data_IF_618811038703
#
_entry.id   IF_618811038703
#
_cell.length_a   1.000
_cell.length_b   1.000
_cell.length_c   1.000
_cell.angle_alpha   90.00
_cell.angle_beta   90.00
_cell.angle_gamma   90.00
#
_symmetry.space_group_name_H-M   'P 1'
#
loop_
_entity.id
_entity.type
_entity.pdbx_description
1 polymer ?
#
# COMPACT_ATOMS: atom_id res chain seq x y z
N UNK A 1 -1.21 13.52 4.36
CA UNK A 1 -1.79 12.34 3.64
C UNK A 1 -2.90 11.55 4.67
N UNK A 2 -3.92 11.42 4.88
CA UNK A 2 -4.87 11.46 5.64
C UNK A 2 -6.52 10.54 5.22
N UNK A 3 -6.65 9.37 5.34
CA UNK A 3 -7.52 8.77 4.59
C UNK A 3 -7.98 7.31 5.63
N UNK A 4 -9.87 7.41 5.01
CA UNK A 4 -10.35 5.98 5.95
C UNK A 4 -10.43 5.35 5.08
N UNK A 5 -10.58 3.97 5.90
CA UNK A 5 -10.71 3.00 4.42
C UNK A 5 -10.98 1.55 5.13
N UNK A 6 -11.78 0.59 4.77
CA UNK A 6 -11.92 -0.65 5.14
C UNK A 6 -10.98 -1.79 5.17
N UNK A 7 -10.57 -2.22 6.71
CA UNK A 7 -9.41 -2.88 7.35
C UNK A 7 -9.10 -4.29 6.42
N UNK A 8 -10.24 -4.80 5.83
CA UNK A 8 -10.15 -6.05 5.29
C UNK A 8 -9.65 -5.58 3.65
N UNK A 9 -9.84 -4.64 2.87
CA UNK A 9 -9.48 -4.46 1.92
C UNK A 9 -8.05 -3.85 1.61
N UNK A 10 -7.76 -3.08 2.69
CA UNK A 10 -6.34 -2.38 3.14
C UNK A 10 -5.45 -3.76 3.32
N UNK A 11 -5.73 -4.67 3.93
CA UNK A 11 -5.45 -5.82 4.65
C UNK A 11 -4.94 -6.68 3.44
N UNK A 12 -6.18 -6.87 2.59
CA UNK A 12 -5.52 -7.93 1.18
C UNK A 12 -4.95 -7.01 0.23
N UNK A 13 -5.13 -5.79 -0.23
CA UNK A 13 -4.05 -4.63 -0.79
C UNK A 13 -2.57 -5.08 -0.41
N UNK A 14 -2.62 -5.06 0.86
CA UNK A 14 -1.07 -5.10 1.46
C UNK A 14 -0.67 -6.33 1.35
N UNK A 15 -1.31 -7.64 1.33
CA UNK A 15 -1.05 -8.85 1.15
C UNK A 15 -0.62 -9.62 -0.18
N UNK A 16 -1.36 -8.51 -1.34
CA UNK A 16 -0.76 -8.63 -2.21
C UNK A 16 0.64 -7.93 -3.09
N UNK A 17 0.75 -6.78 -2.28
CA UNK A 17 1.95 -6.04 -3.09
C UNK A 17 2.93 -6.52 -2.02
N UNK A 18 3.09 -7.35 -0.97
CA UNK A 18 4.21 -7.69 0.42
C UNK A 18 4.50 -9.14 -0.43
N UNK A 19 4.11 -9.64 -1.07
CA UNK A 19 4.72 -10.90 -2.29
C UNK A 19 5.79 -10.05 -2.85
N UNK A 20 5.85 -8.62 -2.99
CA UNK A 20 7.20 -7.89 -4.13
C UNK A 20 7.95 -7.65 -2.93
N UNK A 21 7.94 -8.11 -1.95
CA UNK A 21 8.59 -7.10 -0.84
C UNK A 21 9.75 -8.32 -0.32
N UNK A 22 10.91 -8.08 0.05
CA UNK A 22 12.18 -8.89 0.68
C UNK A 22 12.87 -8.10 1.53
N UNK A 23 12.74 -9.26 2.64
CA UNK A 23 13.68 -8.57 4.04
C UNK A 23 15.02 -8.92 3.81
N UNK A 24 15.09 -9.21 2.74
CA UNK A 24 16.75 -9.25 2.16
C UNK A 24 17.20 -8.40 0.66
N UNK A 25 17.92 -7.53 1.08
CA UNK A 25 17.42 -6.26 -0.03
C UNK A 25 18.64 -5.48 0.75
N UNK A 26 19.83 -5.32 -0.52
CA UNK A 26 21.03 -4.04 -0.05
C UNK A 26 20.14 -2.68 -0.25
N UNK A 27 18.80 -2.37 -0.70
CA UNK A 27 17.97 -1.00 -1.11
C UNK A 27 17.37 -1.29 0.16
N UNK A 28 17.24 -0.44 1.56
CA UNK A 28 16.34 -0.09 2.98
C UNK A 28 15.55 0.20 2.51
N UNK A 29 15.05 0.98 2.06
CA UNK A 29 14.08 1.50 1.23
C UNK A 29 12.65 0.39 0.59
N UNK A 30 13.56 -0.38 -0.23
CA UNK A 30 12.65 -1.72 -0.13
C UNK A 30 12.13 -2.35 0.49
N UNK A 31 12.40 -2.35 1.76
CA UNK A 31 11.78 -3.00 2.72
C UNK A 31 10.43 -2.55 3.17
N UNK A 32 9.44 -1.36 2.64
CA UNK A 32 8.46 -0.77 2.76
C UNK A 32 7.63 -0.85 1.72
N UNK A 33 6.74 -0.72 2.04
CA UNK A 33 5.34 -0.41 1.09
C UNK A 33 5.19 1.33 0.78
N UNK A 34 5.15 1.80 -0.54
CA UNK A 34 4.69 3.27 -1.33
C UNK A 34 3.48 2.99 -0.84
N UNK A 35 2.63 4.07 -0.29
CA UNK A 35 1.79 4.02 -0.42
C UNK A 35 1.38 6.00 -1.19
N UNK A 36 0.17 6.16 -1.97
CA UNK A 36 -0.19 6.94 -2.71
C UNK A 36 -1.54 7.10 -3.05
N UNK A 37 -2.21 8.13 -2.33
CA UNK A 37 -3.61 8.83 -2.49
C UNK A 37 -3.39 9.92 -3.12
N UNK A 38 -4.06 9.83 -4.06
CA UNK A 38 -4.45 10.79 -5.01
C UNK A 38 -6.48 10.97 -5.48
N UNK A 39 -6.71 11.50 -6.27
CA UNK A 39 -7.99 11.95 -6.28
C UNK A 39 -8.55 10.58 -7.08
N UNK A 40 -7.67 9.46 -6.96
CA UNK A 40 -8.73 8.12 -8.13
C UNK A 40 -8.59 7.23 -7.19
N UNK A 41 -7.63 7.21 -5.94
CA UNK A 41 -7.60 6.28 -5.24
C UNK A 41 -6.99 6.21 -4.38
N UNK A 42 -6.44 5.00 -3.41
CA UNK A 42 -5.36 4.49 -2.81
C UNK A 42 -4.20 3.29 -3.61
N UNK A 43 -3.33 3.85 -4.02
CA UNK A 43 -2.24 2.90 -4.39
C UNK A 43 -1.27 2.82 -3.46
N UNK A 44 -0.96 0.89 -3.51
CA UNK A 44 0.11 0.32 -2.69
C UNK A 44 1.09 -0.13 -3.68
N UNK A 45 2.40 0.01 -3.87
CA UNK A 45 3.70 -0.50 -4.18
C UNK A 45 4.34 -1.40 -3.66
N UNK A 46 5.05 -2.61 -3.16
CA UNK A 46 5.92 -3.15 -3.39
C UNK A 46 6.79 -3.58 -4.39
N UNK A 47 8.45 -3.65 -3.67
CA UNK A 47 9.26 -3.81 -5.00
C UNK A 47 10.36 -4.65 -4.12
N UNK A 48 11.04 -5.32 -4.77
CA UNK A 48 12.52 -6.33 -4.62
C UNK A 48 13.56 -6.00 -5.63
N UNK A 49 13.51 -4.77 -6.31
CA UNK A 49 14.29 -4.75 -7.80
C UNK A 49 14.04 -5.29 -8.98
N UNK A 50 13.64 -7.03 -8.86
CA UNK A 50 13.44 -7.98 -9.94
C UNK A 50 12.13 -8.29 -10.27
N UNK A 51 11.08 -7.80 -9.18
CA UNK A 51 9.78 -7.73 -9.14
C UNK A 51 9.27 -6.81 -8.68
N UNK A 52 7.91 -5.75 -9.09
CA UNK A 52 7.13 -4.85 -8.68
C UNK A 52 5.84 -5.01 -8.79
N UNK A 53 4.97 -5.14 -7.75
CA UNK A 53 3.65 -5.67 -8.02
C UNK A 53 3.14 -4.10 -7.13
N UNK A 54 1.82 -3.43 -8.18
CA UNK A 54 1.19 -2.44 -7.71
C UNK A 54 -0.34 -3.17 -7.19
N UNK A 55 -0.67 -2.42 -6.60
CA UNK A 55 -2.60 -2.39 -5.94
C UNK A 55 -3.02 -1.07 -6.02
N UNK A 56 -4.11 -0.90 -6.38
CA UNK A 56 -4.90 -0.14 -6.86
C UNK A 56 -6.10 -0.10 -6.05
N UNK A 57 -6.93 0.82 -5.17
CA UNK A 57 -8.10 0.79 -4.31
C UNK A 57 -8.85 1.93 -5.05
N UNK A 58 -9.90 1.87 -5.71
CA UNK A 58 -10.34 3.28 -6.19
C UNK A 58 -11.58 3.76 -5.57
N UNK A 59 -11.68 4.68 -5.28
CA UNK A 59 -12.95 5.52 -4.35
C UNK A 59 -14.71 4.17 -4.50
N UNK A 60 -14.70 4.43 -6.33
CA UNK A 60 -15.65 3.79 -7.07
C UNK A 60 -15.81 1.90 -6.10
N UNK A 61 -14.72 1.89 -5.35
CA UNK A 61 -14.95 0.70 -4.52
C UNK A 61 -16.12 0.66 -3.38
N UNK A 62 -16.88 0.05 -3.29
CA UNK A 62 -18.08 -0.10 -2.17
C UNK A 62 -17.44 -0.58 -1.42
N UNK A 63 -17.12 -1.53 -1.60
CA UNK A 63 -16.61 -2.67 -0.21
C UNK A 63 -14.97 -2.46 0.18
N UNK A 64 -14.16 -1.12 -0.27
CA UNK A 64 -13.36 -0.58 0.33
C UNK A 64 -13.58 0.71 1.49
N UNK A 65 -14.79 1.63 0.75
CA UNK A 65 -14.99 2.41 1.80
C UNK A 65 -14.26 3.32 1.81
N UNK A 66 -13.23 3.64 0.88
CA UNK A 66 -12.42 4.47 0.76
C UNK A 66 -13.08 5.81 0.98
N UNK A 67 -12.38 7.05 2.27
CA UNK A 67 -12.88 8.42 2.36
C UNK A 67 -11.23 8.96 2.13
N UNK A 68 -11.14 9.80 0.93
CA UNK A 68 -10.08 10.81 1.21
C UNK A 68 -10.41 12.08 2.47
N UNK A 69 -9.09 12.51 2.97
CA UNK A 69 -9.40 14.10 4.02
C UNK A 69 -8.23 14.74 3.50
N UNK A 70 -7.17 13.93 3.04
CA UNK A 70 -6.29 14.71 2.56
C UNK A 70 -4.81 13.86 1.35
N UNK A 71 -4.56 14.23 0.44
CA UNK A 71 -3.58 13.52 -0.62
C UNK A 71 -2.59 13.47 -0.16
N UNK A 72 -1.44 12.66 -0.79
CA UNK A 72 -0.40 12.33 -0.29
C UNK A 72 0.36 11.32 -1.06
N UNK A 73 1.83 10.79 -0.68
CA UNK A 73 2.55 9.68 -0.84
C UNK A 73 3.09 9.76 0.30
N UNK A 74 3.62 8.84 0.69
CA UNK A 74 4.77 8.14 1.95
C UNK A 74 4.89 6.18 1.48
N UNK A 75 6.05 6.61 2.71
CA UNK A 75 6.70 4.91 2.56
C UNK A 75 6.49 4.55 3.78
N UNK A 76 6.50 3.22 4.10
CA UNK A 76 5.83 2.63 5.74
C UNK A 76 6.69 1.83 5.53
N UNK A 77 7.22 0.93 7.01
CA UNK A 77 7.86 -0.45 6.73
C UNK A 77 6.61 -1.47 6.73
N UNK A 78 7.21 -2.92 5.75
CA UNK A 78 5.67 -3.21 5.27
C UNK A 78 5.35 -4.07 6.65
N UNK A 79 6.82 -4.63 7.56
CA UNK A 79 6.37 -5.58 8.91
C UNK A 79 5.85 -4.96 9.81
N UNK A 80 5.29 -3.66 9.74
CA UNK A 80 4.49 -3.18 10.33
C UNK A 80 3.16 -3.46 10.48
N UNK A 81 2.74 -2.88 9.23
CA UNK A 81 1.53 -3.34 8.41
C UNK A 81 0.84 -4.63 8.30
N UNK A 82 1.79 -5.65 8.93
CA UNK A 82 1.08 -7.09 7.83
C UNK A 82 1.36 -8.00 9.35
N UNK A 83 1.01 -7.19 10.31
CA UNK A 83 1.20 -7.95 12.30
C UNK A 83 -0.17 -7.28 12.96
N UNK A 84 -0.58 -5.90 12.92
CA UNK A 84 -1.78 -5.74 13.27
C UNK A 84 -3.09 -6.05 12.73
#
# INVERSE_FOLDING_TARGET
>A
MQFTINRSEFIKAMNHVSRAISSRTSMPILTGVKLELDETGLTLTGSNTDISIETKIPFSDDQAKLEQTQPGALVLPASFLLIS
#
